data_IF_794420002023
#
_entry.id   IF_794420002023
#
_cell.length_a   1.000
_cell.length_b   1.000
_cell.length_c   1.000
_cell.angle_alpha   90.00
_cell.angle_beta   90.00
_cell.angle_gamma   90.00
#
_symmetry.space_group_name_H-M   'P 1'
#
loop_
_entity.id
_entity.type
_entity.pdbx_description
1 polymer ?
#
# COMPACT_ATOMS: atom_id res chain seq x y z
N UNK A 1 39.23 -2.13 -6.46
CA UNK A 1 39.61 -3.15 -5.97
C UNK A 1 40.11 -4.34 -7.16
N UNK A 2 38.85 -4.16 -8.36
CA UNK A 2 39.88 -4.92 -9.45
C UNK A 2 40.76 -4.86 -10.19
N UNK A 3 41.03 -3.25 -10.35
CA UNK A 3 42.81 -3.55 -10.74
C UNK A 3 43.83 -4.12 -9.70
N UNK A 4 43.59 -3.77 -8.51
CA UNK A 4 44.57 -4.65 -7.55
C UNK A 4 44.60 -6.30 -7.62
N UNK A 5 43.78 -7.08 -8.11
CA UNK A 5 43.73 -8.09 -8.08
C UNK A 5 44.04 -8.73 -9.60
N UNK A 6 43.58 -7.68 -10.44
CA UNK A 6 44.36 -8.29 -12.26
C UNK A 6 45.94 -7.60 -11.63
N UNK A 7 46.08 -6.90 -11.01
CA UNK A 7 48.01 -6.82 -11.07
C UNK A 7 48.57 -7.48 -10.21
N UNK A 8 47.85 -8.57 -9.01
CA UNK A 8 48.80 -9.69 -8.46
C UNK A 8 48.55 -10.70 -9.80
N UNK A 9 47.20 -10.78 -10.50
CA UNK A 9 47.37 -12.05 -10.89
C UNK A 9 48.64 -11.93 -12.27
N UNK A 10 48.48 -10.89 -12.77
CA UNK A 10 49.65 -10.48 -13.78
C UNK A 10 51.11 -10.58 -13.23
N UNK A 11 50.85 -10.49 -12.16
CA UNK A 11 52.57 -10.32 -11.50
C UNK A 11 52.83 -11.78 -11.17
N UNK A 12 51.51 -12.76 -10.94
CA UNK A 12 51.75 -13.96 -11.17
C UNK A 12 52.29 -14.87 -12.37
N UNK A 13 51.24 -14.28 -13.50
CA UNK A 13 51.46 -14.96 -14.85
C UNK A 13 52.89 -14.46 -14.77
N UNK A 14 53.18 -13.41 -14.69
CA UNK A 14 54.41 -12.74 -15.54
C UNK A 14 56.03 -14.00 -14.74
N UNK A 15 56.16 -14.52 -13.15
CA UNK A 15 56.50 -15.00 -12.40
C UNK A 15 56.77 -16.36 -13.10
N UNK A 16 55.34 -16.63 -13.69
CA UNK A 16 55.24 -18.27 -13.95
C UNK A 16 56.07 -18.39 -15.49
N UNK A 17 55.43 -17.68 -16.46
CA UNK A 17 56.18 -16.98 -17.55
C UNK A 17 58.04 -17.16 -17.46
N UNK A 18 58.67 -16.26 -16.55
CA UNK A 18 59.86 -15.90 -16.32
C UNK A 18 61.05 -17.26 -15.48
N UNK A 19 60.11 -17.89 -15.09
CA UNK A 19 60.99 -18.53 -13.85
C UNK A 19 61.06 -20.33 -15.22
N UNK A 20 62.02 -20.98 -14.72
CA UNK A 20 62.67 -22.23 -15.61
C UNK A 20 61.97 -22.79 -14.55
N UNK A 21 60.93 -23.83 -15.54
CA UNK A 21 60.17 -25.55 -14.76
C UNK A 21 61.00 -26.13 -14.16
N UNK A 22 61.24 -25.40 -12.59
CA UNK A 22 61.51 -26.29 -11.63
C UNK A 22 60.15 -26.62 -11.30
N UNK A 23 60.03 -27.88 -10.79
CA UNK A 23 58.96 -28.32 -10.39
C UNK A 23 57.85 -27.35 -9.43
N UNK A 24 57.45 -26.53 -9.97
CA UNK A 24 55.90 -25.92 -9.41
C UNK A 24 55.13 -27.03 -9.20
N UNK A 25 54.94 -27.12 -7.99
CA UNK A 25 54.16 -28.29 -7.41
C UNK A 25 52.65 -27.97 -8.82
N UNK A 26 52.36 -28.85 -9.26
CA UNK A 26 51.15 -28.59 -9.81
C UNK A 26 49.88 -28.42 -8.74
N UNK A 27 49.54 -28.51 -8.42
CA UNK A 27 48.56 -27.86 -7.26
C UNK A 27 48.86 -26.38 -7.37
N UNK A 28 49.78 -25.73 -7.04
CA UNK A 28 49.91 -24.24 -7.10
C UNK A 28 49.74 -23.79 -7.88
N UNK A 29 49.79 -24.46 -9.02
CA UNK A 29 49.95 -23.82 -10.49
C UNK A 29 48.12 -23.44 -10.92
N UNK A 30 47.35 -24.89 -10.41
CA UNK A 30 46.14 -25.46 -10.34
C UNK A 30 45.56 -24.48 -9.62
N UNK A 31 45.98 -24.20 -8.34
CA UNK A 31 45.18 -23.06 -7.68
C UNK A 31 45.21 -21.66 -8.05
N UNK A 32 45.98 -21.33 -9.23
CA UNK A 32 46.49 -19.94 -9.71
C UNK A 32 45.55 -20.00 -10.99
N UNK A 33 45.07 -20.93 -11.19
CA UNK A 33 43.78 -21.12 -13.03
C UNK A 33 43.19 -20.86 -12.35
N UNK A 34 42.81 -21.59 -11.25
CA UNK A 34 41.52 -21.20 -10.59
C UNK A 34 40.98 -20.16 -10.14
N UNK A 35 41.56 -19.35 -9.52
CA UNK A 35 41.40 -18.42 -9.13
C UNK A 35 41.22 -16.96 -10.18
N UNK A 36 42.11 -17.10 -11.29
CA UNK A 36 42.29 -16.45 -12.22
C UNK A 36 40.73 -16.33 -12.79
N UNK A 37 40.61 -18.16 -13.06
CA UNK A 37 39.20 -18.47 -13.82
C UNK A 37 37.99 -17.66 -13.16
N UNK A 38 38.03 -17.90 -11.85
CA UNK A 38 36.80 -17.23 -10.93
C UNK A 38 36.99 -15.78 -11.40
N UNK A 39 38.30 -15.30 -10.95
CA UNK A 39 38.45 -13.47 -11.05
C UNK A 39 38.02 -12.89 -12.48
N UNK A 40 38.21 -13.91 -13.77
CA UNK A 40 37.97 -13.53 -14.99
C UNK A 40 36.18 -13.61 -15.15
N UNK A 41 35.43 -14.97 -14.97
CA UNK A 41 34.00 -15.21 -14.87
C UNK A 41 32.68 -14.28 -14.54
N UNK A 42 33.77 -13.83 -12.71
CA UNK A 42 33.23 -12.44 -12.28
C UNK A 42 33.18 -10.98 -12.74
N UNK A 43 34.60 -10.85 -13.75
CA UNK A 43 34.53 -9.84 -14.49
C UNK A 43 34.23 -9.45 -15.70
N UNK A 44 33.51 -10.41 -16.28
CA UNK A 44 32.53 -10.81 -17.15
C UNK A 44 31.30 -10.56 -16.89
N UNK A 45 30.42 -11.21 -15.80
CA UNK A 45 29.46 -10.88 -15.45
C UNK A 45 29.12 -9.29 -15.06
N UNK A 46 29.90 -9.23 -14.26
CA UNK A 46 29.63 -7.72 -14.08
C UNK A 46 29.40 -6.41 -15.38
N UNK A 47 30.73 -6.63 -16.29
CA UNK A 47 30.27 -6.30 -18.02
C UNK A 47 28.72 -6.50 -18.38
N UNK A 48 28.25 -7.44 -18.21
CA UNK A 48 26.88 -7.46 -18.41
C UNK A 48 25.71 -6.67 -18.08
N UNK A 49 25.53 -5.76 -19.08
CA UNK A 49 24.07 -4.75 -18.70
C UNK A 49 23.28 -5.46 -18.36
N UNK A 50 22.55 -6.50 -19.00
CA UNK A 50 22.03 -7.49 -18.47
C UNK A 50 21.50 -8.06 -17.04
N UNK A 51 22.22 -8.10 -16.67
CA UNK A 51 22.37 -8.18 -14.89
C UNK A 51 22.08 -6.98 -13.79
N UNK A 52 20.17 -7.07 -14.42
CA UNK A 52 19.70 -6.23 -14.05
C UNK A 52 19.80 -6.69 -12.24
N UNK A 53 20.02 -7.48 -11.59
CA UNK A 53 19.40 -7.79 -10.33
C UNK A 53 20.04 -7.55 -9.42
N UNK A 54 19.51 -6.92 -8.72
CA UNK A 54 19.85 -5.57 -7.59
C UNK A 54 20.73 -6.67 -6.56
N UNK A 55 20.47 -7.63 -6.04
CA UNK A 55 21.26 -8.26 -5.39
C UNK A 55 21.83 -9.45 -5.37
N UNK A 56 22.29 -9.36 -7.12
CA UNK A 56 23.75 -10.07 -7.29
C UNK A 56 24.29 -9.42 -7.60
N UNK A 57 24.18 -8.29 -8.20
CA UNK A 57 24.90 -6.74 -8.16
C UNK A 57 26.23 -6.36 -7.19
N UNK A 58 24.98 -6.10 -5.85
CA UNK A 58 25.65 -5.47 -4.72
C UNK A 58 25.93 -7.23 -4.20
N UNK A 59 26.20 -8.02 -4.71
CA UNK A 59 26.84 -9.02 -3.80
C UNK A 59 28.31 -9.14 -5.14
N UNK A 60 28.31 -9.23 -6.61
CA UNK A 60 29.69 -8.94 -7.33
C UNK A 60 30.16 -7.98 -7.28
N UNK A 61 29.57 -6.76 -6.51
CA UNK A 61 30.24 -5.15 -6.21
C UNK A 61 30.69 -5.37 -4.58
N UNK A 62 30.71 -6.50 -4.16
CA UNK A 62 30.78 -6.51 -2.71
C UNK A 62 32.23 -6.38 -2.55
N UNK A 63 32.63 -5.77 -1.58
CA UNK A 63 34.26 -5.47 -1.03
C UNK A 63 34.81 -7.29 -0.74
N UNK A 64 33.87 -8.08 -0.29
CA UNK A 64 34.59 -9.20 0.60
C UNK A 64 35.00 -10.15 -0.33
N UNK A 65 34.50 -9.97 -1.63
CA UNK A 65 34.75 -11.49 -2.73
C UNK A 65 35.99 -10.71 -3.49
N UNK A 66 36.33 -9.13 -3.59
CA UNK A 66 37.64 -8.78 -4.03
C UNK A 66 38.21 -8.94 -3.03
N UNK A 67 38.23 -8.41 -2.11
CA UNK A 67 39.24 -9.06 -0.86
C UNK A 67 39.81 -10.30 -0.38
N UNK A 68 38.52 -10.91 -0.71
CA UNK A 68 39.22 -12.59 -0.75
C UNK A 68 40.29 -13.07 -1.84
N UNK A 69 39.61 -12.75 -3.04
CA UNK A 69 40.29 -12.65 -4.28
C UNK A 69 41.71 -11.96 -4.19
N UNK A 70 41.89 -10.77 -4.29
CA UNK A 70 42.97 -10.25 -3.97
C UNK A 70 43.95 -10.88 -3.04
N UNK A 71 43.46 -11.35 -1.75
CA UNK A 71 44.22 -12.09 -0.46
C UNK A 71 44.87 -13.44 -1.44
N UNK A 72 44.42 -14.05 -1.99
CA UNK A 72 44.75 -15.20 -2.71
C UNK A 72 45.84 -14.95 -3.40
N UNK A 73 45.73 -14.10 -4.83
CA UNK A 73 46.23 -13.78 -5.44
C UNK A 73 47.86 -13.45 -4.93
N UNK A 74 47.88 -12.36 -3.87
CA UNK A 74 48.84 -11.93 -3.23
C UNK A 74 49.70 -12.91 -2.83
N UNK A 75 48.44 -14.06 -2.04
CA UNK A 75 49.60 -15.25 -1.07
C UNK A 75 50.42 -16.24 -2.11
N UNK A 76 49.41 -16.31 -2.91
CA UNK A 76 49.98 -17.54 -4.28
C UNK A 76 51.31 -16.57 -5.18
N UNK A 77 51.30 -14.87 -5.16
CA UNK A 77 52.44 -14.42 -5.19
C UNK A 77 53.27 -14.33 -4.84
N UNK A 78 53.26 -14.31 -3.14
CA UNK A 78 54.44 -14.41 -2.53
C UNK A 78 54.82 -15.43 -2.19
N UNK A 79 54.03 -16.81 -2.64
CA UNK A 79 54.98 -18.16 -2.45
C UNK A 79 55.65 -18.79 -3.90
N UNK A 80 55.00 -17.64 -4.59
CA UNK A 80 56.04 -18.12 -6.30
C UNK A 80 56.94 -17.12 -5.59
N UNK A 81 57.37 -16.03 -5.13
CA UNK A 81 58.55 -15.15 -5.44
C UNK A 81 59.42 -15.68 -4.28
N UNK A 82 59.14 -16.44 -2.80
CA UNK A 82 60.14 -16.63 -1.67
C UNK A 82 60.35 -18.17 -2.47
N UNK A 83 59.88 -18.97 -3.43
CA UNK A 83 60.48 -20.33 -4.02
C UNK A 83 60.74 -21.32 -2.53
N UNK A 84 59.45 -21.25 -1.59
CA UNK A 84 59.60 -22.02 -0.40
C UNK A 84 59.54 -23.36 -0.88
N UNK A 85 60.15 -24.27 -0.54
CA UNK A 85 60.31 -25.78 -0.47
C UNK A 85 58.93 -26.73 -0.08
N UNK A 86 58.36 -25.59 0.79
CA UNK A 86 56.85 -26.18 1.08
C UNK A 86 55.82 -25.35 1.06
N UNK A 87 55.00 -24.78 -0.15
CA UNK A 87 54.10 -23.98 -0.13
C UNK A 87 53.13 -24.32 1.32
N UNK A 88 52.07 -23.70 1.95
CA UNK A 88 50.87 -23.33 2.71
C UNK A 88 49.75 -23.98 1.68
N UNK A 89 49.58 -25.03 0.79
CA UNK A 89 48.56 -25.02 0.22
C UNK A 89 47.38 -25.02 0.67
N UNK A 90 47.20 -26.23 2.04
CA UNK A 90 45.91 -26.11 3.20
C UNK A 90 45.63 -24.48 3.54
N UNK A 91 46.78 -23.58 3.60
CA UNK A 91 46.03 -22.48 3.73
C UNK A 91 45.14 -21.38 2.65
N UNK A 92 46.06 -21.84 1.50
CA UNK A 92 45.74 -21.57 0.06
C UNK A 92 44.27 -22.09 -0.35
N UNK A 93 44.26 -23.27 -0.35
CA UNK A 93 42.68 -24.02 -0.23
C UNK A 93 41.93 -23.22 0.52
N UNK A 94 41.94 -22.74 2.08
CA UNK A 94 40.93 -22.31 2.98
C UNK A 94 40.65 -20.79 2.39
N UNK A 95 41.62 -20.20 1.72
CA UNK A 95 41.40 -19.18 1.19
C UNK A 95 40.51 -18.95 0.01
N UNK A 96 40.77 -20.30 -0.86
CA UNK A 96 39.88 -20.64 -2.30
C UNK A 96 39.13 -20.77 -1.83
N UNK A 97 38.49 -21.86 -0.78
CA UNK A 97 37.07 -22.03 -0.49
C UNK A 97 36.10 -21.18 0.21
N UNK A 98 36.73 -20.03 0.82
CA UNK A 98 36.41 -18.93 0.95
C UNK A 98 36.02 -17.71 0.24
N UNK A 99 36.75 -17.81 -1.14
CA UNK A 99 36.43 -17.53 -2.08
C UNK A 99 35.16 -17.60 -3.04
N UNK A 100 35.03 -18.99 -3.25
CA UNK A 100 33.48 -19.76 -3.52
C UNK A 100 32.61 -19.37 -2.81
N UNK A 101 32.54 -19.51 -1.73
CA UNK A 101 31.97 -19.40 -0.46
C UNK A 101 31.02 -17.92 -0.29
N UNK A 102 32.06 -17.20 -0.87
CA UNK A 102 31.50 -15.51 -0.81
C UNK A 102 30.89 -15.33 -2.22
N UNK A 103 31.39 -16.15 -3.27
CA UNK A 103 30.32 -16.22 -4.31
C UNK A 103 29.01 -16.71 -4.37
N UNK A 104 29.12 -18.25 -3.86
CA UNK A 104 27.79 -19.02 -3.64
C UNK A 104 26.99 -18.75 -2.44
N UNK A 105 27.41 -18.23 -1.52
CA UNK A 105 26.95 -18.31 0.10
C UNK A 105 25.30 -18.26 -0.18
N UNK A 106 24.22 -18.03 0.77
CA UNK A 106 23.09 -17.94 0.51
C UNK A 106 23.08 -16.30 0.61
N UNK A 107 22.37 -16.18 -1.57
CA UNK A 107 21.46 -14.89 -1.14
C UNK A 107 20.41 -14.68 -0.32
N UNK A 108 20.62 -14.45 0.74
CA UNK A 108 19.09 -13.99 1.43
C UNK A 108 18.55 -13.62 0.61
N UNK A 109 17.67 -14.26 0.19
CA UNK A 109 16.42 -14.32 -0.36
C UNK A 109 15.33 -13.52 0.09
N UNK A 110 15.28 -11.89 0.11
CA UNK A 110 14.68 -11.42 1.13
C UNK A 110 13.35 -11.21 0.21
N UNK A 111 11.50 -10.81 0.41
CA UNK A 111 10.64 -11.00 0.47
C UNK A 111 10.97 -9.11 -0.57
N UNK A 112 9.67 -8.85 -1.13
CA UNK A 112 10.13 -7.74 -1.97
C UNK A 112 9.30 -6.91 -1.13
N UNK A 113 9.68 -5.60 -0.73
CA UNK A 113 9.62 -4.35 0.10
C UNK A 113 7.79 -3.97 -0.52
N UNK A 114 7.21 -4.52 -1.52
CA UNK A 114 5.99 -4.15 -2.14
C UNK A 114 5.18 -4.98 -1.34
N UNK A 115 5.35 -5.71 -1.10
CA UNK A 115 4.48 -6.92 -0.30
C UNK A 115 3.91 -6.49 0.72
N UNK A 116 4.82 -5.47 1.69
CA UNK A 116 4.59 -5.02 2.67
C UNK A 116 3.45 -3.48 2.64
N UNK A 117 3.22 -2.94 1.49
CA UNK A 117 2.66 -1.67 1.10
C UNK A 117 1.21 -2.41 0.21
N UNK A 118 1.29 -3.35 -0.14
CA UNK A 118 -0.34 -4.04 -0.26
C UNK A 118 -1.30 -3.93 0.20
N UNK A 119 -1.32 -4.58 1.57
CA UNK A 119 -2.33 -4.62 2.55
C UNK A 119 -3.00 -3.58 3.13
N UNK A 120 -2.11 -2.34 3.87
CA UNK A 120 -2.77 -0.86 3.86
C UNK A 120 -3.55 0.06 2.92
N UNK A 121 -3.22 -0.40 1.32
CA UNK A 121 -3.89 -0.19 0.35
C UNK A 121 -5.59 -0.44 0.33
N UNK A 122 -5.27 -2.10 0.58
CA UNK A 122 -6.63 -2.62 0.16
C UNK A 122 -7.90 -1.64 1.40
N UNK A 123 -7.38 -1.23 2.67
CA UNK A 123 -8.20 -0.72 3.55
C UNK A 123 -8.99 0.75 3.26
N UNK A 124 -8.60 1.13 2.22
CA UNK A 124 -8.60 2.59 0.64
C UNK A 124 -9.16 2.31 -0.23
N UNK A 125 -9.82 1.29 -0.48
CA UNK A 125 -10.41 0.90 -1.67
C UNK A 125 -11.87 0.49 -1.18
N UNK A 126 -12.66 1.50 -2.01
CA UNK A 126 -14.37 1.87 -1.75
C UNK A 126 -14.65 0.56 -2.35
N UNK A 127 -16.16 0.99 -2.44
CA UNK A 127 -16.93 -0.29 -2.87
C UNK A 127 -17.06 -0.92 -3.94
N UNK A 128 -16.65 -0.33 -4.99
CA UNK A 128 -17.00 -0.50 -6.49
C UNK A 128 -15.93 -2.30 -6.68
N UNK A 129 -14.61 -2.33 -5.95
CA UNK A 129 -13.18 -2.86 -6.11
C UNK A 129 -13.21 -3.97 -4.75
N UNK A 130 -13.69 -3.61 -3.66
CA UNK A 130 -13.08 -4.12 -2.28
C UNK A 130 -13.26 -5.62 -2.90
N UNK A 131 -14.44 -6.79 -3.01
CA UNK A 131 -13.89 -7.73 -2.86
C UNK A 131 -12.63 -8.73 -3.89
N UNK A 132 -12.79 -7.73 -4.93
CA UNK A 132 -11.80 -8.14 -5.97
C UNK A 132 -10.47 -7.78 -5.61
N UNK A 133 -9.81 -6.82 -4.70
CA UNK A 133 -8.87 -6.67 -4.23
C UNK A 133 -8.47 -7.05 -3.08
N UNK A 134 -9.71 -7.99 -2.36
CA UNK A 134 -9.31 -9.08 -1.60
C UNK A 134 -8.57 -10.08 -1.94
N UNK A 135 -9.17 -11.10 -3.20
CA UNK A 135 -9.09 -11.52 -3.80
C UNK A 135 -7.33 -11.39 -4.25
N UNK A 136 -6.81 -10.55 -5.14
CA UNK A 136 -5.53 -10.19 -5.63
C UNK A 136 -4.89 -10.34 -4.29
N UNK A 137 -5.24 -9.57 -2.80
CA UNK A 137 -4.60 -9.37 -1.75
C UNK A 137 -3.99 -11.11 -1.24
N UNK A 138 -4.84 -11.81 -1.67
CA UNK A 138 -5.10 -13.17 -1.06
C UNK A 138 -4.24 -13.88 -2.19
N UNK A 139 -4.15 -13.96 -3.36
CA UNK A 139 -3.41 -14.29 -4.30
C UNK A 139 -1.95 -14.51 -3.71
N UNK A 140 -1.27 -12.86 -3.68
CA UNK A 140 -0.25 -12.10 -3.74
C UNK A 140 0.34 -12.47 -2.57
N UNK A 141 -0.59 -13.08 -1.51
CA UNK A 141 -0.17 -13.84 0.25
C UNK A 141 0.57 -15.18 -0.34
N UNK A 142 -0.37 -15.51 -1.04
CA UNK A 142 -0.13 -17.20 -1.53
C UNK A 142 1.43 -17.26 -2.58
N UNK A 143 1.14 -16.54 -2.98
CA UNK A 143 2.60 -16.32 -3.84
C UNK A 143 3.71 -15.93 -3.46
N UNK A 144 3.82 -14.60 -2.50
CA UNK A 144 4.90 -14.06 -1.30
C UNK A 144 5.14 -15.62 -0.17
N UNK A 145 4.01 -16.31 0.08
CA UNK A 145 4.37 -17.47 0.93
C UNK A 145 5.03 -18.92 0.35
N UNK A 146 4.63 -19.04 -1.22
CA UNK A 146 5.20 -19.88 -1.74
C UNK A 146 6.93 -19.75 -1.49
N UNK A 147 7.00 -18.34 -2.06
CA UNK A 147 8.19 -17.77 -2.73
C UNK A 147 9.16 -17.61 -1.53
N UNK A 148 8.75 -17.37 -0.39
CA UNK A 148 9.40 -17.79 1.47
C UNK A 148 9.82 -18.78 1.21
N UNK A 149 9.30 -19.89 1.20
CA UNK A 149 9.46 -21.31 1.24
C UNK A 149 10.51 -21.90 0.77
N UNK A 150 10.22 -21.78 -0.75
CA UNK A 150 10.79 -22.22 -1.92
C UNK A 150 12.04 -21.40 -2.02
N UNK A 151 12.44 -20.41 -1.84
CA UNK A 151 13.34 -19.18 -2.07
C UNK A 151 13.99 -19.65 -3.65
N UNK A 152 13.65 -19.67 -4.40
CA UNK A 152 13.55 -19.94 -5.94
C UNK A 152 13.79 -18.51 -6.07
N UNK A 153 15.62 -18.36 -6.56
CA UNK A 153 15.74 -16.90 -7.08
C UNK A 153 15.41 -16.48 -8.62
N UNK A 154 14.77 -17.40 -9.03
CA UNK A 154 14.24 -16.85 -10.35
C UNK A 154 12.68 -16.50 -10.43
N UNK A 155 11.89 -17.05 -9.50
CA UNK A 155 10.53 -16.55 -9.46
C UNK A 155 10.90 -14.96 -8.26
N UNK A 156 11.76 -14.19 -7.82
CA UNK A 156 11.85 -13.02 -7.40
C UNK A 156 11.15 -12.20 -8.43
N UNK A 157 11.54 -11.66 -9.40
CA UNK A 157 11.56 -10.68 -10.16
C UNK A 157 9.83 -11.12 -11.13
N UNK A 158 9.32 -12.22 -11.22
CA UNK A 158 7.74 -12.66 -11.25
C UNK A 158 7.21 -11.70 -10.33
N UNK A 159 7.19 -12.30 -9.01
CA UNK A 159 6.71 -11.66 -7.67
C UNK A 159 7.11 -10.17 -7.64
N UNK A 160 7.97 -9.80 -8.18
CA UNK A 160 8.06 -7.94 -7.72
C UNK A 160 7.42 -7.66 -8.64
N UNK A 161 6.87 -8.42 -9.97
CA UNK A 161 6.39 -7.36 -11.15
C UNK A 161 4.42 -7.62 -10.77
N UNK A 162 3.81 -8.90 -9.87
CA UNK A 162 3.37 -8.96 -9.49
C UNK A 162 2.50 -7.93 -9.00
N UNK A 163 3.41 -8.16 -7.35
CA UNK A 163 3.11 -7.15 -6.55
C UNK A 163 2.71 -5.64 -6.77
N UNK A 164 3.76 -4.87 -7.67
CA UNK A 164 3.92 -3.84 -8.08
C UNK A 164 2.31 -3.45 -9.30
N UNK A 165 2.62 -4.22 -10.15
CA UNK A 165 0.36 -4.67 -10.71
C UNK A 165 -0.15 -4.47 -10.16
N UNK A 166 -0.35 -5.08 -8.83
CA UNK A 166 -1.26 -4.87 -7.55
C UNK A 166 -1.84 -3.66 -6.89
N UNK A 167 -0.45 -3.01 -6.51
CA UNK A 167 -0.59 -2.00 -6.28
C UNK A 167 -1.07 -0.89 -6.93
N UNK A 168 -0.55 -0.76 -8.36
CA UNK A 168 -1.18 -0.38 -9.16
C UNK A 168 -2.51 -0.15 -9.41
N UNK A 169 -2.88 -1.34 -9.37
CA UNK A 169 -4.42 -1.33 -9.64
C UNK A 169 -4.80 -0.96 -7.96
N UNK A 170 -4.74 -0.97 -7.13
CA UNK A 170 -5.10 -0.66 -5.50
C UNK A 170 -4.97 0.10 -5.70
N UNK A 171 -3.99 1.33 -5.94
CA UNK A 171 -4.30 2.57 -6.03
C UNK A 171 -4.82 3.63 -7.39
N UNK A 172 -5.22 3.09 -7.72
CA UNK A 172 -6.33 3.47 -9.12
C UNK A 172 -7.63 3.31 -8.46
N UNK A 173 -8.17 2.40 -7.45
CA UNK A 173 -9.00 1.60 -7.44
C UNK A 173 -9.40 2.78 -6.35
N UNK A 174 -8.48 2.79 -4.99
CA UNK A 174 -8.57 3.77 -3.97
C UNK A 174 -8.78 5.27 -4.68
N UNK A 175 -8.74 5.55 -5.98
CA UNK A 175 -8.40 7.40 -6.02
C UNK A 175 -7.05 8.26 -5.67
N UNK A 176 -6.02 7.42 -5.24
CA UNK A 176 -4.76 7.83 -4.70
C UNK A 176 -4.05 8.54 -5.68
N UNK A 177 -4.36 8.40 -7.14
CA UNK A 177 -3.52 8.64 -8.12
C UNK A 177 -4.35 9.82 -8.82
N UNK A 178 -4.73 10.73 -8.60
CA UNK A 178 -5.45 11.68 -8.96
C UNK A 178 -4.62 13.38 -8.57
N UNK A 179 -4.17 14.20 -9.31
CA UNK A 179 -3.57 15.08 -8.93
C UNK A 179 -4.96 16.18 -8.10
N UNK A 180 -4.86 16.73 -6.96
CA UNK A 180 -5.50 18.30 -6.40
C UNK A 180 -5.59 18.98 -7.23
N UNK A 181 -6.36 19.21 -8.01
CA UNK A 181 -6.86 20.44 -9.05
C UNK A 181 -7.70 21.28 -8.28
N UNK A 182 -7.43 22.45 -7.85
CA UNK A 182 -8.08 23.44 -7.46
C UNK A 182 -9.08 23.32 -6.12
N UNK A 183 -8.59 22.92 -5.07
CA UNK A 183 -8.96 23.32 -3.48
C UNK A 183 -9.85 23.05 -3.26
N UNK A 184 -10.89 22.38 -4.46
CA UNK A 184 -12.41 21.38 -3.75
C UNK A 184 -11.83 20.19 -3.98
N UNK A 185 -11.95 19.39 -2.58
CA UNK A 185 -11.67 18.08 -2.61
C UNK A 185 -13.14 17.33 -3.76
N UNK A 186 -13.35 17.80 -4.94
CA UNK A 186 -14.50 16.34 -5.95
C UNK A 186 -13.61 15.22 -5.61
N UNK A 187 -13.85 13.85 -4.35
CA UNK A 187 -14.11 13.03 -4.71
C UNK A 187 -15.10 12.55 -5.78
N UNK A 188 -14.46 12.60 -7.26
CA UNK A 188 -14.86 12.38 -8.11
C UNK A 188 -15.46 10.91 -8.36
N UNK A 189 -14.46 10.14 -7.71
CA UNK A 189 -14.22 8.79 -7.70
C UNK A 189 -14.58 7.75 -6.39
N UNK A 190 -15.56 9.17 -5.65
CA UNK A 190 -15.84 8.62 -4.12
C UNK A 190 -16.32 7.44 -4.13
N UNK A 191 -15.68 6.40 -3.86
CA UNK A 191 -15.62 5.24 -3.53
C UNK A 191 -15.34 5.01 -1.68
N UNK A 192 -14.79 6.51 -1.30
CA UNK A 192 -14.62 6.65 0.04
C UNK A 192 -16.21 7.07 0.82
N UNK A 193 -16.23 5.94 1.56
CA UNK A 193 -17.65 5.41 2.48
C UNK A 193 -17.40 6.29 3.59
N UNK A 194 -16.75 7.32 4.07
CA UNK A 194 -16.93 8.15 4.70
C UNK A 194 -17.56 9.61 4.66
N UNK A 195 -19.30 9.05 4.70
CA UNK A 195 -20.46 9.85 4.42
C UNK A 195 -20.52 11.37 4.95
N UNK A 196 -20.04 12.36 3.99
CA UNK A 196 -20.12 13.54 4.41
C UNK A 196 -21.48 14.10 3.27
N UNK A 197 -22.20 13.69 4.16
CA UNK A 197 -23.84 14.15 3.53
C UNK A 197 -23.77 16.08 3.81
N UNK A 198 -23.39 16.69 1.97
CA UNK A 198 -23.30 17.83 1.78
C UNK A 198 -25.01 18.30 1.46
N UNK A 199 -25.43 18.96 2.30
CA UNK A 199 -26.94 19.76 2.08
C UNK A 199 -26.85 20.25 0.36
N UNK A 200 -27.79 19.42 -0.46
CA UNK A 200 -28.77 20.22 -1.38
C UNK A 200 -28.48 19.71 -2.77
N UNK A 201 -27.44 19.27 -3.22
CA UNK A 201 -27.39 19.00 -4.55
C UNK A 201 -27.30 17.23 -4.51
N UNK A 202 -28.09 16.77 -5.59
CA UNK A 202 -28.37 15.52 -5.56
C UNK A 202 -27.04 15.15 -6.23
N UNK A 203 -26.57 13.60 -5.45
CA UNK A 203 -25.61 13.48 -5.87
C UNK A 203 -25.48 11.94 -7.25
N UNK A 204 -24.82 12.44 -8.03
CA UNK A 204 -24.87 11.60 -9.06
C UNK A 204 -23.97 10.47 -8.39
N UNK A 205 -24.53 9.48 -7.96
CA UNK A 205 -23.47 8.68 -7.68
C UNK A 205 -22.68 7.62 -8.72
N UNK A 206 -22.06 8.23 -9.17
CA UNK A 206 -21.11 7.70 -10.58
C UNK A 206 -20.08 6.88 -9.81
N UNK A 207 -21.02 5.73 -8.88
CA UNK A 207 -20.45 4.37 -8.77
C UNK A 207 -20.29 3.61 -9.74
N UNK A 208 -20.11 3.87 -10.82
CA UNK A 208 -19.57 3.31 -12.02
C UNK A 208 -18.21 2.80 -12.20
N UNK A 209 -18.33 1.23 -12.91
CA UNK A 209 -16.92 1.09 -12.81
C UNK A 209 -15.73 1.64 -13.92
N UNK A 210 -14.68 1.99 -13.55
CA UNK A 210 -13.59 2.42 -14.18
C UNK A 210 -12.92 1.53 -15.64
N UNK A 211 -13.04 1.55 -16.81
CA UNK A 211 -12.62 0.31 -17.46
C UNK A 211 -10.95 0.73 -17.47
N UNK A 212 -10.34 1.47 -16.93
CA UNK A 212 -9.20 1.26 -17.07
C UNK A 212 -8.69 0.81 -15.28
N UNK A 213 -9.39 1.03 -14.92
CA UNK A 213 -9.05 0.45 -13.33
C UNK A 213 -9.13 -1.20 -13.68
N UNK A 214 -10.25 -1.40 -13.71
CA UNK A 214 -10.45 -2.92 -14.56
C UNK A 214 -9.38 -3.89 -15.66
N UNK A 215 -8.80 -3.04 -16.02
CA UNK A 215 -7.42 -3.46 -16.91
C UNK A 215 -6.58 -3.71 -15.73
N UNK A 216 -6.31 -2.60 -14.55
CA UNK A 216 -5.19 -2.92 -13.85
C UNK A 216 -5.42 -4.21 -13.20
N UNK A 217 -6.72 -4.57 -12.93
CA UNK A 217 -6.86 -5.71 -12.41
C UNK A 217 -6.59 -7.24 -13.12
N UNK A 218 -6.54 -7.20 -14.59
CA UNK A 218 -6.93 -7.84 -15.34
C UNK A 218 -4.87 -7.92 -15.32
N UNK A 219 -4.13 -6.57 -15.71
CA UNK A 219 -2.76 -6.86 -15.90
C UNK A 219 -1.90 -7.92 -14.53
N UNK A 220 -2.41 -7.23 -13.25
CA UNK A 220 -2.51 -7.88 -12.03
C UNK A 220 -2.64 -9.33 -11.86
N UNK A 221 -3.69 -9.91 -12.20
CA UNK A 221 -3.67 -11.34 -12.50
C UNK A 221 -3.21 -12.15 -13.10
N UNK A 222 -2.39 -11.27 -14.48
CA UNK A 222 -2.04 -12.27 -15.40
C UNK A 222 -0.23 -12.04 -15.24
N UNK A 223 0.02 -11.04 -14.30
CA UNK A 223 1.21 -11.22 -13.86
C UNK A 223 1.48 -12.64 -12.37
N UNK A 224 0.35 -12.54 -11.97
CA UNK A 224 0.36 -13.37 -10.98
C UNK A 224 0.10 -14.96 -11.44
N UNK A 225 -0.64 -15.32 -12.36
CA UNK A 225 -0.49 -16.08 -13.42
C UNK A 225 0.77 -16.81 -13.79
N UNK A 226 1.56 -16.05 -14.05
CA UNK A 226 3.09 -15.53 -14.47
C UNK A 226 3.81 -16.63 -13.22
N UNK A 227 3.74 -16.35 -11.58
CA UNK A 227 3.94 -16.63 -10.48
C UNK A 227 3.93 -18.11 -10.35
N UNK A 228 2.72 -18.89 -10.74
CA UNK A 228 2.24 -19.71 -10.70
C UNK A 228 2.89 -20.24 -11.80
N UNK A 229 2.90 -20.51 -12.86
CA UNK A 229 3.53 -21.17 -13.67
C UNK A 229 5.60 -21.12 -13.42
N UNK A 230 6.06 -19.57 -13.26
CA UNK A 230 7.41 -19.88 -12.43
C UNK A 230 7.79 -20.46 -11.28
N UNK A 231 6.88 -20.74 -10.31
CA UNK A 231 6.99 -21.50 -9.25
C UNK A 231 6.33 -22.84 -9.45
N UNK A 232 5.76 -23.30 -10.31
CA UNK A 232 4.97 -24.84 -10.63
C UNK A 232 3.79 -24.67 -9.05
N UNK A 233 3.30 -23.95 -9.25
CA UNK A 233 2.20 -23.83 -8.44
C UNK A 233 1.02 -24.45 -8.82
N UNK A 234 0.16 -25.55 -8.61
CA UNK A 234 -0.92 -26.02 -8.87
C UNK A 234 -1.80 -25.76 -7.95
N UNK A 235 -2.78 -24.85 -7.94
CA UNK A 235 -3.71 -24.84 -6.99
C UNK A 235 -4.37 -24.89 -8.39
N UNK A 236 -5.63 -25.60 -7.16
CA UNK A 236 -6.62 -26.86 -7.77
C UNK A 236 -8.07 -25.37 -8.55
N UNK A 237 -7.43 -24.00 -8.17
CA UNK A 237 -8.25 -23.08 -9.02
C UNK A 237 -7.70 -22.05 -9.65
N UNK A 238 -8.57 -21.79 -10.56
CA UNK A 238 -8.00 -20.36 -11.55
C UNK A 238 -7.77 -19.32 -10.89
N UNK A 239 -6.87 -18.89 -10.81
CA UNK A 239 -6.69 -17.00 -10.31
C UNK A 239 -7.72 -16.34 -10.76
N UNK A 240 -7.82 -16.59 -12.61
CA UNK A 240 -8.77 -15.98 -13.10
C UNK A 240 -10.10 -15.83 -12.79
N UNK A 241 -10.44 -17.21 -12.50
CA UNK A 241 -11.87 -17.75 -12.10
C UNK A 241 -12.44 -17.02 -10.45
N UNK A 242 -11.19 -16.82 -9.63
CA UNK A 242 -11.62 -16.17 -8.52
C UNK A 242 -11.68 -14.82 -8.46
N UNK A 243 -10.96 -14.09 -9.61
CA UNK A 243 -11.65 -12.83 -10.00
C UNK A 243 -12.36 -12.72 -10.39
N UNK A 244 -13.23 -13.11 -11.47
CA UNK A 244 -14.66 -12.94 -12.33
C UNK A 244 -15.44 -13.48 -11.14
N UNK A 245 -15.73 -14.29 -9.91
CA UNK A 245 -15.89 -14.53 -9.10
C UNK A 245 -16.46 -13.20 -8.20
N UNK A 246 -15.22 -12.36 -7.66
CA UNK A 246 -15.43 -12.06 -6.73
C UNK A 246 -15.73 -10.13 -7.70
N UNK A 247 -15.33 -10.46 -8.77
CA UNK A 247 -16.05 -8.83 -9.89
C UNK A 247 -17.27 -8.92 -9.59
N UNK A 248 -18.11 -10.58 -10.15
CA UNK A 248 -19.78 -10.24 -9.85
C UNK A 248 -20.24 -10.60 -8.47
N UNK A 249 -19.73 -10.55 -7.41
CA UNK A 249 -20.12 -10.25 -5.78
C UNK A 249 -19.77 -8.92 -5.79
N UNK A 250 -19.13 -8.04 -6.24
CA UNK A 250 -18.92 -6.63 -6.36
C UNK A 250 -20.01 -5.99 -7.12
N UNK A 251 -20.32 -6.37 -8.09
CA UNK A 251 -21.49 -5.96 -8.93
C UNK A 251 -22.88 -6.46 -8.24
N UNK A 252 -23.04 -7.72 -7.53
CA UNK A 252 -24.07 -7.45 -6.62
C UNK A 252 -24.35 -6.80 -5.55
N UNK A 253 -23.33 -6.76 -4.81
CA UNK A 253 -23.43 -5.50 -3.85
C UNK A 253 -23.86 -4.38 -4.50
N UNK A 254 -23.22 -3.14 -5.50
CA UNK A 254 -23.34 -2.31 -5.76
C UNK A 254 -25.11 -2.32 -6.27
N UNK A 255 -25.57 -3.20 -7.34
CA UNK A 255 -26.50 -3.44 -7.72
C UNK A 255 -27.76 -3.50 -6.09
N UNK A 256 -27.45 -4.34 -5.03
CA UNK A 256 -27.73 -3.85 -4.02
C UNK A 256 -28.07 -2.54 -3.23
N UNK A 257 -26.96 -2.26 -3.34
CA UNK A 257 -26.63 -0.87 -2.71
C UNK A 257 -27.52 -0.02 -3.57
N UNK A 258 -27.58 0.09 -5.10
CA UNK A 258 -28.25 1.10 -5.68
C UNK A 258 -29.64 0.92 -5.60
N UNK A 259 -30.34 -0.37 -5.40
CA UNK A 259 -31.79 -0.55 -5.31
C UNK A 259 -32.45 -0.17 -3.92
N UNK A 260 -31.13 -0.12 -2.92
CA UNK A 260 -31.32 -0.05 -1.00
C UNK A 260 -31.74 1.78 -1.08
N UNK A 261 -30.62 2.58 -2.11
CA UNK A 261 -30.85 4.11 -2.22
C UNK A 261 -31.79 4.49 -2.85
N UNK A 262 -32.38 3.53 -4.58
CA UNK A 262 -33.10 4.56 -5.13
C UNK A 262 -34.83 3.93 -4.46
N UNK A 263 -35.05 2.26 -3.74
CA UNK A 263 -35.74 2.05 -3.48
C UNK A 263 -36.11 2.13 -2.05
N UNK A 264 -34.89 2.54 -1.43
CA UNK A 264 -35.49 3.72 0.01
C UNK A 264 -35.29 5.19 -0.19
N UNK A 265 -35.46 5.48 -1.04
CA UNK A 265 -36.04 6.51 -1.32
C UNK A 265 -37.45 6.46 -1.89
N UNK A 266 -38.12 5.97 -0.95
CA UNK A 266 -39.79 6.49 -1.25
C UNK A 266 -39.57 7.62 -0.35
N UNK A 267 -40.31 8.68 -1.27
CA UNK A 267 -40.21 10.03 -0.60
C UNK A 267 -40.11 10.34 0.75
N UNK A 268 -38.74 10.59 1.16
CA UNK A 268 -38.70 10.44 2.85
C UNK A 268 -39.97 11.13 3.19
N UNK A 269 -40.95 10.94 4.12
CA UNK A 269 -41.82 11.89 4.45
C UNK A 269 -41.03 12.85 5.47
N UNK A 270 -40.68 14.01 4.83
CA UNK A 270 -39.92 15.03 5.54
C UNK A 270 -40.96 15.51 6.33
N UNK A 271 -41.06 16.03 7.28
CA UNK A 271 -41.51 16.92 8.33
C UNK A 271 -41.09 18.56 7.79
N UNK A 272 -42.03 19.47 8.02
CA UNK A 272 -41.58 20.85 7.81
C UNK A 272 -41.91 20.92 9.27
N UNK A 273 -40.27 21.26 9.69
CA UNK A 273 -40.52 21.80 10.88
C UNK A 273 -39.83 23.51 11.19
N UNK A 274 -41.40 24.09 11.66
CA UNK A 274 -40.71 25.64 12.24
C UNK A 274 -40.29 25.46 13.62
N UNK A 275 -39.23 26.20 13.68
CA UNK A 275 -38.50 26.77 15.01
C UNK A 275 -38.68 28.00 15.54
N UNK A 276 -39.63 28.97 16.36
CA UNK A 276 -39.63 29.78 16.93
C UNK A 276 -38.58 30.08 17.85
N UNK A 277 -37.71 31.03 18.17
CA UNK A 277 -37.11 31.24 18.99
C UNK A 277 -37.30 32.46 20.11
N UNK A 278 -37.03 32.06 21.03
CA UNK A 278 -37.85 33.23 21.96
C UNK A 278 -36.58 33.42 23.05
N UNK A 279 -36.25 34.23 23.52
CA UNK A 279 -35.00 34.76 24.57
C UNK A 279 -35.78 34.33 26.01
N UNK A 280 -35.35 33.74 26.93
CA UNK A 280 -36.12 33.43 28.20
C UNK A 280 -36.53 34.40 29.19
N UNK A 281 -37.56 34.44 29.30
CA UNK A 281 -38.98 35.61 29.71
C UNK A 281 -39.06 36.51 28.93
N UNK A 282 -38.74 36.31 27.69
CA UNK A 282 -39.93 37.23 26.61
C UNK A 282 -40.81 36.79 25.91
N UNK A 283 -41.96 37.61 25.64
CA UNK A 283 -42.72 37.02 24.57
C UNK A 283 -42.22 37.35 23.33
N UNK A 284 -41.33 38.66 22.52
CA UNK A 284 -41.07 38.42 21.36
C UNK A 284 -40.16 37.33 21.11
N UNK A 285 -40.39 36.84 19.54
CA UNK A 285 -39.79 35.67 19.28
C UNK A 285 -38.51 37.21 18.28
N UNK A 286 -37.01 36.13 18.60
CA UNK A 286 -36.10 37.10 18.17
C UNK A 286 -35.35 36.21 16.47
N UNK A 287 -35.87 34.49 16.54
CA UNK A 287 -35.67 34.10 15.41
C UNK A 287 -36.96 33.13 14.75
N UNK A 288 -36.88 32.94 13.74
CA UNK A 288 -37.54 32.02 13.03
C UNK A 288 -36.87 31.01 11.84
N UNK A 289 -36.81 29.71 12.26
CA UNK A 289 -35.75 28.75 11.45
C UNK A 289 -36.65 27.70 10.68
N UNK A 290 -36.99 27.64 9.61
CA UNK A 290 -37.35 26.81 8.58
C UNK A 290 -36.40 25.55 8.23
N UNK A 291 -36.77 24.30 9.10
CA UNK A 291 -36.10 23.25 8.63
C UNK A 291 -36.49 21.84 8.40
N UNK A 292 -36.51 20.96 7.55
CA UNK A 292 -37.08 19.90 6.88
C UNK A 292 -36.06 18.30 7.89
N UNK A 293 -37.07 17.76 8.40
CA UNK A 293 -36.24 16.79 8.98
C UNK A 293 -37.33 15.22 9.50
N UNK A 294 -36.40 14.36 9.19
CA UNK A 294 -37.48 13.05 9.82
C UNK A 294 -38.21 12.69 10.69
N UNK A 295 -39.46 12.41 10.39
CA UNK A 295 -40.37 12.05 11.65
C UNK A 295 -39.70 11.72 12.73
N UNK A 296 -38.79 10.42 12.27
CA UNK A 296 -37.88 9.80 13.33
C UNK A 296 -36.82 10.76 14.06
N UNK A 297 -36.68 11.86 13.53
CA UNK A 297 -35.47 12.73 14.28
C UNK A 297 -35.91 12.86 15.19
N UNK A 298 -34.89 13.06 16.89
CA UNK A 298 -34.77 13.57 17.91
C UNK A 298 -34.82 14.89 18.24
N UNK A 299 -35.55 15.62 19.25
CA UNK A 299 -35.00 16.53 19.39
C UNK A 299 -33.58 17.18 19.47
N UNK A 300 -32.88 16.33 20.39
CA UNK A 300 -30.80 16.59 20.44
C UNK A 300 -30.97 16.76 19.07
N UNK A 301 -31.13 16.23 18.25
CA UNK A 301 -30.45 16.81 16.84
C UNK A 301 -31.35 17.75 16.17
N UNK A 302 -32.08 18.08 16.27
CA UNK A 302 -32.28 19.54 15.80
C UNK A 302 -32.29 20.41 17.04
N UNK A 303 -32.01 20.55 18.20
CA UNK A 303 -30.81 21.39 19.20
C UNK A 303 -29.46 21.23 18.46
N UNK A 304 -28.75 20.45 18.13
CA UNK A 304 -27.65 20.49 17.47
C UNK A 304 -27.67 21.81 15.77
N UNK A 305 -28.54 21.10 15.03
CA UNK A 305 -29.40 22.10 14.11
C UNK A 305 -29.43 23.72 14.36
N UNK A 306 -29.67 23.84 14.97
CA UNK A 306 -30.55 25.14 15.74
C UNK A 306 -29.33 25.92 16.69
N UNK A 307 -27.88 25.41 17.31
CA UNK A 307 -27.17 25.90 17.44
C UNK A 307 -26.14 26.47 16.55
N UNK A 308 -26.44 25.62 15.25
CA UNK A 308 -25.36 25.87 14.58
C UNK A 308 -26.17 26.76 13.69
N UNK A 309 -27.24 27.48 13.46
CA UNK A 309 -27.73 28.34 12.75
C UNK A 309 -27.80 29.85 13.94
N UNK A 310 -27.40 29.33 14.62
CA UNK A 310 -27.83 30.67 15.91
C UNK A 310 -26.26 30.30 17.01
N UNK A 311 -26.05 31.62 16.67
CA UNK A 311 -24.56 31.72 17.19
C UNK A 311 -24.52 32.44 18.54
N UNK A 312 -23.61 31.84 19.41
CA UNK A 312 -23.84 32.43 21.26
C UNK A 312 -25.03 32.81 21.74
N UNK A 313 -26.03 31.68 21.82
CA UNK A 313 -27.33 30.73 22.62
C UNK A 313 -27.07 29.62 22.79
N UNK A 314 -27.76 30.03 24.25
CA UNK A 314 -27.56 28.06 24.77
C UNK A 314 -28.84 28.54 24.57
N UNK A 315 -29.18 26.85 24.35
CA UNK A 315 -30.77 26.63 24.22
C UNK A 315 -30.64 25.73 25.94
N UNK A 316 -32.07 26.77 26.04
CA UNK A 316 -32.48 25.94 27.27
C UNK A 316 -33.10 24.77 27.05
N UNK A 317 -34.28 24.90 26.56
CA UNK A 317 -35.57 24.09 26.01
C UNK A 317 -36.27 24.14 25.11
N UNK A 318 -37.11 23.10 24.24
CA UNK A 318 -38.03 23.25 23.20
C UNK A 318 -39.29 23.02 24.30
N UNK A 319 -40.58 23.86 23.85
CA UNK A 319 -41.67 23.76 23.89
C UNK A 319 -42.46 23.55 23.10
N UNK A 320 -43.51 23.38 23.21
CA UNK A 320 -44.50 23.07 21.92
C UNK A 320 -45.59 24.49 22.58
N UNK A 321 -46.47 24.93 21.40
CA UNK A 321 -47.02 25.68 20.82
C UNK A 321 -48.12 26.15 22.08
N UNK A 322 -48.16 25.51 22.95
CA UNK A 322 -48.96 25.54 24.23
C UNK A 322 -47.93 25.85 25.47
N UNK A 323 -46.82 25.77 25.25
CA UNK A 323 -45.60 26.55 26.15
C UNK A 323 -45.43 24.80 26.95
N UNK A 324 -45.64 24.11 26.88
CA UNK A 324 -45.68 22.34 27.25
C UNK A 324 -44.18 22.06 26.97
N UNK A 325 -43.16 22.07 27.93
CA UNK A 325 -42.00 21.66 27.54
C UNK A 325 -41.88 20.22 26.97
N UNK A 326 -40.93 19.65 26.06
CA UNK A 326 -40.98 18.85 25.42
C UNK A 326 -39.61 18.48 25.37
N UNK A 327 -39.01 16.43 25.91
CA UNK A 327 -37.80 16.20 25.82
C UNK A 327 -37.20 16.24 24.98
N UNK A 328 -35.55 16.47 25.10
CA UNK A 328 -34.59 16.13 24.47
C UNK A 328 -34.43 14.52 23.32
N UNK A 329 -34.71 13.63 24.48
CA UNK A 329 -34.91 12.01 23.78
C UNK A 329 -36.56 12.37 22.96
N UNK A 330 -37.20 12.79 22.83
CA UNK A 330 -38.56 12.79 21.78
C UNK A 330 -38.20 12.84 20.48
N UNK A 331 -39.61 12.06 19.71
CA UNK A 331 -38.96 11.87 18.01
C UNK A 331 -40.21 13.23 17.71
N UNK A 332 -39.74 13.63 16.65
CA UNK A 332 -41.17 14.80 16.24
C UNK A 332 -41.98 13.89 15.71
N UNK A 333 -42.25 12.90 15.13
CA UNK A 333 -43.63 11.79 14.76
C UNK A 333 -44.62 12.10 15.50
N UNK A 334 -44.76 11.67 17.35
CA UNK A 334 -45.58 12.74 17.52
C UNK A 334 -45.76 13.71 17.84
N UNK A 335 -45.34 14.80 17.61
CA UNK A 335 -45.73 16.30 17.59
C UNK A 335 -46.10 17.11 16.30
N UNK A 336 -46.48 15.61 15.22
CA UNK A 336 -46.80 16.52 13.80
C UNK A 336 -47.98 16.39 13.71
N UNK A 337 -48.33 17.67 12.94
CA UNK A 337 -50.07 17.78 12.81
C UNK A 337 -50.00 18.45 11.65
N UNK A 338 -50.37 17.97 10.20
CA UNK A 338 -50.89 17.82 8.84
C UNK A 338 -49.07 17.77 8.16
N UNK A 339 -48.31 17.06 8.66
CA UNK A 339 -46.73 17.21 8.08
C UNK A 339 -46.27 18.55 8.50
N UNK A 340 -46.43 19.13 9.30
CA UNK A 340 -46.01 20.60 9.75
C UNK A 340 -45.86 20.04 11.36
N UNK A 341 -44.63 20.69 12.04
CA UNK A 341 -44.66 20.48 13.28
C UNK A 341 -44.03 22.19 13.70
N UNK A 342 -44.42 22.46 15.03
CA UNK A 342 -43.86 23.85 15.35
C UNK A 342 -43.03 23.99 16.88
N UNK A 343 -42.37 24.47 17.09
CA UNK A 343 -42.04 24.64 18.28
C UNK A 343 -41.41 25.17 18.54
N UNK A 344 -41.55 26.25 19.86
CA UNK A 344 -40.81 27.16 20.65
C UNK A 344 -39.44 26.89 21.17
N UNK A 345 -38.10 27.64 20.71
CA UNK A 345 -36.89 26.72 21.29
C UNK A 345 -36.66 28.24 21.87
N UNK A 346 -36.43 27.72 23.96
CA UNK A 346 -36.25 28.99 24.65
C UNK A 346 -34.58 28.98 24.81
N UNK A 347 -33.86 30.15 24.65
CA UNK A 347 -32.51 30.29 24.55
C UNK A 347 -32.19 31.41 25.52
N UNK A 348 -31.09 31.13 26.10
CA UNK A 348 -30.50 32.52 26.87
C UNK A 348 -29.77 32.74 26.21
N UNK A 349 -29.63 34.11 25.83
CA UNK A 349 -29.02 35.24 25.52
C UNK A 349 -27.60 35.02 26.00
N UNK A 350 -26.36 35.11 24.89
CA UNK A 350 -24.82 34.85 25.69
C UNK A 350 -24.58 36.20 26.41
N UNK A 351 -24.11 36.60 27.62
CA UNK A 351 -23.64 37.50 28.33
C UNK A 351 -22.34 38.40 27.09
N UNK A 352 -22.74 39.35 27.15
CA UNK A 352 -21.49 39.77 25.86
C UNK A 352 -19.91 39.49 26.57
N UNK A 353 -19.26 38.66 25.52
CA UNK A 353 -18.04 38.89 26.36
C UNK A 353 -17.16 39.85 26.20
N UNK A 354 -17.17 40.19 27.77
CA UNK A 354 -16.12 41.31 28.17
C UNK A 354 -15.06 41.10 27.56
N UNK A 355 -14.41 42.06 26.62
CA UNK A 355 -12.69 41.89 25.96
C UNK A 355 -11.96 42.34 27.39
N UNK A 356 -11.07 41.57 27.84
CA UNK A 356 -10.35 41.86 28.81
C UNK A 356 -9.07 42.51 28.43
N UNK A 357 -9.56 43.73 28.54
CA UNK A 357 -8.06 44.90 28.80
C UNK A 357 -7.94 45.20 29.96
N UNK A 358 -7.30 44.19 30.37
CA UNK A 358 -6.00 44.93 31.39
C UNK A 358 -5.41 43.55 31.79
#
# INVERSE_FOLDING_TARGET
MVKKVKDSLQSTLDFLKGSPKKSLEDELSVLAIKCAMITYGVTELMKDDQVKHLALYDRLYGSKIWDTAQTLATSIHDHLKRNDEAPNLSKLHTIYTELENALTGEVSILMPEDYHRLFPLVGKIGRAYHAQSLVLASLCHQVATHFEKEKKREARETVERALAKTIDAFTAAGGLNKPVTNGIEHAANGASTNGVVSNGVGHTMTGEYDPDCERLYDDSIDEIKSCYITMDMNEGSDPKEKLEAARTKDQERLKLYRTRVTNGITAREFVDLTLIVYNDGSSSSIHKLHVKVLPTARLSYVKWMTAREIKDVEILRFEDPQKQPVPLDAEIKPLVKDNKCTLHVIVQGGKPKTNGSQ
#
